data_IF_534672513936
#
_entry.id   IF_534672513936
#
_cell.length_a   1.000
_cell.length_b   1.000
_cell.length_c   1.000
_cell.angle_alpha   90.00
_cell.angle_beta   90.00
_cell.angle_gamma   90.00
#
_symmetry.space_group_name_H-M   'P 1'
#
loop_
_entity.id
_entity.type
_entity.pdbx_description
1 polymer ?
#
# COMPACT_ATOMS: atom_id res chain seq x y z
N UNK A 1 3.05 36.10 10.27
CA UNK A 1 3.86 34.50 10.46
C UNK A 1 3.39 33.49 9.50
N UNK A 2 4.39 32.75 8.21
CA UNK A 2 4.11 31.88 7.80
C UNK A 2 3.58 30.54 7.88
N UNK A 3 2.09 30.01 7.63
CA UNK A 3 1.78 28.92 8.00
C UNK A 3 2.54 27.14 8.28
N UNK A 4 2.68 27.14 9.45
CA UNK A 4 3.23 25.69 9.64
C UNK A 4 2.81 24.71 9.14
N UNK A 5 3.81 24.56 7.99
CA UNK A 5 3.34 22.86 7.15
C UNK A 5 2.57 22.13 7.85
N UNK A 6 1.89 21.21 7.81
CA UNK A 6 1.64 20.09 8.20
C UNK A 6 2.63 18.74 8.16
N UNK A 7 3.42 18.51 8.84
CA UNK A 7 4.55 17.44 8.28
C UNK A 7 3.92 16.55 9.45
N UNK A 8 2.88 16.22 8.69
CA UNK A 8 2.11 14.45 9.54
C UNK A 8 1.77 13.45 8.47
N UNK A 9 1.99 13.61 7.22
CA UNK A 9 1.81 12.44 6.87
C UNK A 9 3.07 10.96 7.38
N UNK A 10 2.11 9.75 7.24
CA UNK A 10 2.93 8.64 7.39
C UNK A 10 4.74 8.61 6.49
N UNK A 11 5.68 8.33 7.22
CA UNK A 11 6.87 8.62 6.57
C UNK A 11 7.06 7.73 5.42
N UNK A 12 7.86 7.66 3.96
CA UNK A 12 8.00 6.87 3.25
C UNK A 12 8.54 5.27 3.76
N UNK A 13 9.12 5.22 4.57
CA UNK A 13 10.20 4.38 5.36
C UNK A 13 8.77 3.40 6.41
N UNK A 14 7.94 4.24 7.30
CA UNK A 14 6.94 3.24 7.77
C UNK A 14 5.96 3.01 6.90
N UNK A 15 5.49 3.52 5.50
CA UNK A 15 4.66 3.17 4.88
C UNK A 15 5.49 2.17 4.38
N UNK A 16 6.72 1.61 3.75
CA UNK A 16 7.17 0.71 3.45
C UNK A 16 6.76 -0.93 3.88
N UNK A 17 7.46 -0.45 5.21
CA UNK A 17 7.32 -1.28 6.70
C UNK A 17 6.22 -2.00 6.60
N UNK A 18 4.88 -1.42 6.62
CA UNK A 18 3.22 -1.33 6.61
C UNK A 18 3.00 -2.82 5.43
N UNK A 19 3.80 -2.19 4.22
CA UNK A 19 3.69 -3.24 2.56
C UNK A 19 4.33 -4.22 3.01
N UNK A 20 5.24 -4.32 4.11
CA UNK A 20 6.12 -5.51 4.07
C UNK A 20 5.57 -6.19 5.23
N UNK A 21 5.15 -6.41 5.72
CA UNK A 21 3.64 -6.57 6.65
C UNK A 21 2.90 -7.35 6.06
N UNK A 22 1.74 -6.22 5.68
CA UNK A 22 0.54 -7.08 4.75
C UNK A 22 1.60 -8.03 3.82
N UNK A 23 2.39 -7.83 3.23
CA UNK A 23 2.65 -9.01 2.24
C UNK A 23 2.93 -10.46 2.83
N UNK A 24 4.14 -10.21 3.71
CA UNK A 24 4.11 -11.66 5.22
C UNK A 24 2.51 -11.88 5.66
N UNK A 25 2.01 -11.04 5.89
CA UNK A 25 0.47 -11.29 6.71
C UNK A 25 -0.14 -12.50 5.67
N UNK A 26 -0.58 -11.70 4.45
CA UNK A 26 -1.09 -12.48 3.05
C UNK A 26 -0.59 -13.60 2.95
N UNK A 27 0.51 -14.03 2.92
CA UNK A 27 1.59 -14.79 2.19
C UNK A 27 2.22 -15.80 3.38
N UNK A 28 1.84 -15.48 4.38
CA UNK A 28 2.60 -16.77 5.73
C UNK A 28 2.18 -18.16 4.93
N UNK A 29 1.34 -18.73 5.62
CA UNK A 29 0.38 -19.59 5.54
C UNK A 29 0.68 -20.36 3.73
N UNK A 30 1.59 -19.44 2.72
CA UNK A 30 1.02 -19.86 1.49
C UNK A 30 2.89 -20.43 0.44
N UNK A 31 3.41 -19.83 1.63
CA UNK A 31 4.99 -20.30 1.00
C UNK A 31 5.43 -21.57 1.08
N UNK A 32 4.67 -22.36 1.67
CA UNK A 32 4.70 -23.94 1.65
C UNK A 32 3.86 -24.81 0.93
N UNK A 33 2.96 -24.12 0.07
CA UNK A 33 2.10 -24.69 -0.36
C UNK A 33 2.66 -24.44 -2.24
N UNK A 34 3.74 -25.82 -2.97
CA UNK A 34 3.95 -25.31 -3.64
C UNK A 34 3.32 -25.38 -5.40
N UNK A 35 2.25 -24.86 -4.95
CA UNK A 35 1.40 -24.90 -6.43
C UNK A 35 1.49 -23.48 -7.22
N UNK A 36 1.67 -24.05 -8.58
CA UNK A 36 1.20 -22.85 -9.67
C UNK A 36 0.40 -21.11 -9.06
N UNK A 37 -0.75 -21.97 -9.18
CA UNK A 37 -1.86 -20.79 -8.63
C UNK A 37 -1.22 -20.49 -7.17
N UNK A 38 -0.74 -20.90 -6.43
CA UNK A 38 -0.90 -20.40 -5.21
C UNK A 38 0.84 -19.06 -5.28
N UNK A 39 1.69 -19.57 -6.09
CA UNK A 39 2.97 -18.48 -6.48
C UNK A 39 2.28 -17.20 -7.59
N UNK A 40 1.53 -17.79 -8.38
CA UNK A 40 0.99 -16.59 -8.72
C UNK A 40 -0.13 -15.71 -8.30
N UNK A 41 -0.69 -16.24 -6.82
CA UNK A 41 -1.53 -15.32 -5.97
C UNK A 41 -0.42 -14.67 -5.26
N UNK A 42 0.73 -15.25 -4.79
CA UNK A 42 1.91 -14.55 -3.95
C UNK A 42 2.02 -13.31 -4.62
N UNK A 43 2.61 -13.48 -6.32
CA UNK A 43 3.19 -12.49 -7.04
C UNK A 43 2.09 -11.44 -7.17
N UNK A 44 0.65 -11.96 -7.07
CA UNK A 44 -0.09 -10.78 -7.72
C UNK A 44 -0.04 -10.02 -6.57
N UNK A 45 -0.43 -10.57 -5.02
CA UNK A 45 -1.06 -9.36 -3.67
C UNK A 45 0.66 -8.93 -3.63
N UNK A 46 1.93 -9.67 -3.89
CA UNK A 46 2.99 -8.35 -3.86
C UNK A 46 3.10 -7.85 -4.86
N UNK A 47 2.89 -7.51 -6.10
CA UNK A 47 2.51 -6.50 -6.85
C UNK A 47 1.30 -5.17 -6.59
N UNK A 48 0.15 -5.55 -5.93
CA UNK A 48 -0.71 -4.66 -5.58
C UNK A 48 -0.06 -4.51 -4.22
N UNK A 49 0.20 -4.84 -3.29
CA UNK A 49 0.65 -4.09 -2.39
C UNK A 49 1.80 -3.03 -2.28
N UNK A 50 2.98 -3.64 -3.38
CA UNK A 50 3.82 -2.59 -3.19
C UNK A 50 3.28 -1.66 -4.56
N UNK A 51 2.23 -2.00 -5.80
CA UNK A 51 2.25 -0.59 -6.29
C UNK A 51 0.36 0.05 -5.91
N UNK A 52 0.32 -0.16 -4.66
CA UNK A 52 -1.15 0.20 -3.98
C UNK A 52 -0.45 1.75 -3.40
N UNK A 53 0.78 2.14 -3.69
CA UNK A 53 1.32 3.27 -3.43
C UNK A 53 1.15 4.79 -3.98
N UNK A 54 1.05 4.47 -5.44
CA UNK A 54 0.68 6.07 -6.26
C UNK A 54 -0.69 6.20 -6.24
N UNK A 55 -1.41 4.76 -7.05
CA UNK A 55 -2.61 4.96 -7.32
C UNK A 55 -4.20 5.26 -6.47
N UNK A 56 -3.47 4.79 -5.16
CA UNK A 56 -5.11 4.93 -4.18
C UNK A 56 -4.55 5.79 -3.63
N UNK A 57 -3.60 6.60 -3.38
CA UNK A 57 -3.39 8.19 -2.87
C UNK A 57 -3.96 9.28 -4.33
N UNK A 58 -3.72 8.68 -5.24
CA UNK A 58 -4.70 9.68 -6.83
C UNK A 58 -5.98 9.43 -6.63
N UNK A 59 -6.57 8.10 -6.53
CA UNK A 59 -7.68 8.17 -6.63
C UNK A 59 -8.62 8.83 -4.91
N UNK A 60 -8.01 8.67 -3.45
CA UNK A 60 -8.03 9.64 -2.63
C UNK A 60 -7.69 11.15 -2.60
N UNK A 61 -7.44 11.12 -3.25
CA UNK A 61 -6.69 12.86 -3.15
C UNK A 61 -7.74 13.63 -4.70
N UNK A 62 -8.10 13.01 -5.62
CA UNK A 62 -9.26 13.20 -6.57
C UNK A 62 -10.60 13.32 -5.95
N UNK A 63 -11.11 12.30 -4.73
CA UNK A 63 -12.08 11.67 -3.41
C UNK A 63 -12.00 13.27 -2.96
N UNK A 64 -11.02 14.17 -2.25
CA UNK A 64 -11.05 15.03 -1.30
C UNK A 64 -11.24 16.01 -2.36
N UNK A 65 -10.81 16.43 -3.00
CA UNK A 65 -10.58 17.57 -3.99
C UNK A 65 -12.09 17.61 -4.62
N UNK A 66 -13.63 16.96 -4.48
CA UNK A 66 -14.41 17.21 -4.85
C UNK A 66 -15.65 17.58 -3.82
N UNK A 67 -14.82 17.76 -2.65
CA UNK A 67 -16.48 17.98 -1.50
C UNK A 67 -16.16 18.43 -0.84
N UNK A 68 -15.80 19.94 -1.43
CA UNK A 68 -15.60 21.38 -1.53
C UNK A 68 -16.06 22.06 -1.87
N UNK A 69 -17.42 22.07 -2.74
CA UNK A 69 -17.76 23.15 -3.66
C UNK A 69 -19.56 22.90 -3.57
#
# INVERSE_FOLDING_TARGET
MPPKKQQGGPSKKETEKKKQKIIEDKTFGLKNKKGAKMQKYIAQVEASVKNAGPQRRQAEAKKKDGEDD
#
